data_IF_770298297292
#
_entry.id   IF_770298297292
#
_cell.length_a   1.000
_cell.length_b   1.000
_cell.length_c   1.000
_cell.angle_alpha   90.00
_cell.angle_beta   90.00
_cell.angle_gamma   90.00
#
_symmetry.space_group_name_H-M   'P 1'
#
loop_
_entity.id
_entity.type
_entity.pdbx_description
1 polymer ?
#
# COMPACT_ATOMS: atom_id res chain seq x y z
N UNK A 1 -4.26 0.72 -30.36
CA UNK A 1 -3.98 0.98 -29.51
C UNK A 1 -4.90 1.15 -28.58
N UNK A 2 -4.94 0.09 -27.66
CA UNK A 2 -5.95 0.17 -26.66
C UNK A 2 -6.37 1.51 -25.79
N UNK A 3 -7.63 1.95 -25.79
CA UNK A 3 -7.90 2.81 -24.72
C UNK A 3 -8.70 2.77 -23.51
N UNK A 4 -7.55 2.50 -22.42
CA UNK A 4 -8.01 2.13 -20.86
C UNK A 4 -7.90 3.56 -20.25
N UNK A 5 -9.13 3.42 -19.13
CA UNK A 5 -9.50 4.07 -18.41
C UNK A 5 -9.44 3.61 -16.70
N UNK A 6 -8.39 4.45 -16.02
CA UNK A 6 -8.22 3.96 -14.45
C UNK A 6 -9.00 5.39 -13.95
N UNK A 7 -10.34 5.01 -13.10
CA UNK A 7 -10.95 5.54 -12.33
C UNK A 7 -10.91 5.56 -10.60
N UNK A 8 -10.01 6.65 -9.91
CA UNK A 8 -9.91 6.43 -8.60
C UNK A 8 -11.07 7.27 -8.03
N UNK A 9 -11.27 7.26 -6.51
CA UNK A 9 -11.75 8.43 -6.02
C UNK A 9 -10.63 9.51 -5.89
N UNK A 10 -9.54 9.65 -6.02
CA UNK A 10 -8.58 11.29 -5.82
C UNK A 10 -7.25 10.44 -6.01
N UNK A 11 -6.31 11.32 -6.28
CA UNK A 11 -4.88 10.80 -5.81
C UNK A 11 -3.96 11.69 -4.73
N UNK A 12 -4.72 11.42 -4.09
CA UNK A 12 -4.13 12.08 -2.47
C UNK A 12 -2.70 11.50 -1.71
N UNK A 13 -2.75 12.10 -0.78
CA UNK A 13 -1.31 11.13 -0.33
C UNK A 13 -2.32 9.75 0.71
N UNK A 14 -2.05 8.69 -0.15
CA UNK A 14 -2.26 7.51 -0.27
C UNK A 14 -0.89 6.23 -0.67
N UNK A 15 -1.48 4.73 -0.12
CA UNK A 15 -0.64 4.21 -1.23
C UNK A 15 -0.89 3.46 -2.16
N UNK A 16 -2.46 3.63 -2.63
CA UNK A 16 -2.95 2.88 -3.60
C UNK A 16 -2.71 3.94 -4.28
N UNK A 17 -3.13 5.06 -4.19
CA UNK A 17 -2.67 6.34 -5.55
C UNK A 17 -1.30 6.26 -6.15
N UNK A 18 -0.67 6.04 -5.22
CA UNK A 18 1.22 6.16 -5.78
C UNK A 18 1.35 5.41 -6.81
N UNK A 19 0.90 3.72 -6.43
CA UNK A 19 0.63 2.39 -6.53
C UNK A 19 0.44 3.08 -8.06
N UNK A 20 -0.93 3.62 -7.90
CA UNK A 20 -1.14 3.65 -9.47
C UNK A 20 -0.41 4.48 -10.48
N UNK A 21 0.09 5.58 -10.05
CA UNK A 21 0.67 6.67 -10.55
C UNK A 21 1.86 5.89 -11.25
N UNK A 22 2.54 5.21 -10.55
CA UNK A 22 3.82 3.94 -10.66
C UNK A 22 3.23 3.32 -12.16
N UNK A 23 2.25 2.65 -11.68
CA UNK A 23 1.93 1.95 -12.92
C UNK A 23 1.49 2.58 -14.17
N UNK A 24 0.62 3.27 -14.36
CA UNK A 24 0.45 4.14 -15.72
C UNK A 24 1.17 5.23 -15.96
N UNK A 25 2.47 5.54 -15.01
CA UNK A 25 3.63 6.07 -15.72
C UNK A 25 4.84 4.80 -16.56
N UNK A 26 4.72 3.61 -16.36
CA UNK A 26 5.94 2.54 -16.77
C UNK A 26 4.57 1.56 -17.68
N UNK A 27 3.47 1.93 -17.82
CA UNK A 27 3.09 1.04 -19.29
C UNK A 27 3.38 1.65 -20.24
N UNK A 28 3.37 0.63 -21.07
CA UNK A 28 3.76 0.86 -22.62
C UNK A 28 2.99 2.25 -23.35
N UNK A 29 3.38 2.91 -23.45
CA UNK A 29 2.53 4.65 -24.07
C UNK A 29 2.40 3.92 -25.58
N UNK A 30 3.26 2.84 -26.66
CA UNK A 30 2.78 2.85 -27.85
C UNK A 30 1.57 1.74 -27.85
N UNK A 31 1.64 1.16 -26.44
CA UNK A 31 0.33 -0.39 -26.95
C UNK A 31 -1.01 0.40 -25.80
N UNK A 32 -0.58 1.57 -25.02
CA UNK A 32 -1.97 1.95 -24.27
C UNK A 32 -1.98 3.34 -24.19
N UNK A 33 -3.23 3.59 -24.46
CA UNK A 33 -4.15 5.42 -24.69
C UNK A 33 -4.44 5.42 -23.45
N UNK A 34 -3.61 5.95 -22.09
CA UNK A 34 -3.89 5.55 -20.58
C UNK A 34 -4.52 7.36 -20.03
N UNK A 35 -5.94 6.79 -19.97
CA UNK A 35 -6.55 8.11 -19.11
C UNK A 35 -6.82 7.64 -17.66
N UNK A 36 -6.25 8.54 -16.56
CA UNK A 36 -6.45 8.78 -15.09
C UNK A 36 -7.44 9.75 -14.94
N UNK A 37 -8.74 9.23 -14.50
CA UNK A 37 -10.32 10.13 -14.33
C UNK A 37 -9.92 9.67 -12.65
N UNK A 38 -10.38 11.06 -11.79
CA UNK A 38 -10.37 11.16 -10.49
C UNK A 38 -11.49 11.76 -10.09
N UNK A 39 -12.42 11.07 -9.12
CA UNK A 39 -14.04 11.63 -8.42
C UNK A 39 -13.85 13.60 -8.04
N UNK A 40 -12.68 13.32 -7.29
CA UNK A 40 -12.37 14.60 -7.15
C UNK A 40 -10.83 15.16 -7.27
N UNK A 41 -10.41 16.24 -7.75
CA UNK A 41 -9.26 16.72 -8.12
C UNK A 41 -8.76 17.28 -6.72
N UNK A 42 -7.21 17.66 -7.04
CA UNK A 42 -6.13 18.19 -5.98
C UNK A 42 -5.39 17.17 -5.12
N UNK A 43 -5.33 16.34 -5.59
CA UNK A 43 -4.60 14.93 -5.01
C UNK A 43 -2.90 15.66 -4.90
N UNK A 44 -2.23 15.09 -3.97
CA UNK A 44 -0.58 15.41 -4.04
C UNK A 44 -0.10 15.02 -4.96
N UNK A 45 -0.68 13.40 -5.58
CA UNK A 45 -0.18 12.54 -6.77
C UNK A 45 -0.29 13.24 -8.10
N UNK A 46 -1.03 13.76 -8.42
CA UNK A 46 -0.81 14.26 -9.76
C UNK A 46 -0.26 14.87 -10.81
N UNK A 47 0.56 15.73 -9.74
CA UNK A 47 1.94 16.21 -10.47
C UNK A 47 2.85 14.96 -10.88
N UNK A 48 2.38 13.96 -10.39
CA UNK A 48 3.82 12.86 -10.56
C UNK A 48 3.13 12.06 -11.88
N UNK A 49 1.92 12.80 -12.13
CA UNK A 49 1.54 11.89 -13.99
C UNK A 49 2.52 12.32 -15.40
N UNK A 50 2.89 11.23 -15.89
CA UNK A 50 3.71 11.42 -16.98
C UNK A 50 2.82 12.21 -17.99
N UNK A 51 3.69 12.89 -18.67
CA UNK A 51 2.58 13.99 -20.45
C UNK A 51 1.98 13.39 -20.90
N UNK A 52 2.39 11.97 -21.31
CA UNK A 52 1.60 10.92 -22.07
C UNK A 52 0.39 10.18 -21.27
N UNK A 53 0.28 10.78 -20.10
CA UNK A 53 -0.87 10.07 -19.61
C UNK A 53 -2.05 11.37 -19.29
N UNK A 54 -3.65 10.89 -19.96
CA UNK A 54 -4.38 11.92 -20.01
C UNK A 54 -5.03 11.98 -18.43
N UNK A 55 -4.89 13.27 -18.39
CA UNK A 55 -6.09 13.54 -16.85
C UNK A 55 -7.36 14.00 -16.54
N UNK A 56 -8.29 13.98 -15.87
CA UNK A 56 -9.52 14.02 -16.12
C UNK A 56 -10.27 13.96 -14.72
N UNK A 57 -11.15 14.81 -14.17
CA UNK A 57 -11.68 14.95 -13.44
C UNK A 57 -13.53 15.18 -13.04
N UNK A 58 -14.05 14.70 -12.20
CA UNK A 58 -15.31 15.07 -12.07
C UNK A 58 -15.87 16.43 -11.25
N UNK A 59 -15.48 16.59 -9.99
CA UNK A 59 -15.29 17.17 -9.28
C UNK A 59 -14.14 18.09 -8.81
N UNK A 60 -13.94 19.47 -8.50
CA UNK A 60 -13.09 20.05 -8.32
C UNK A 60 -12.36 19.86 -6.82
N UNK A 61 -13.72 19.54 -6.21
CA UNK A 61 -13.11 19.45 -4.65
C UNK A 61 -13.82 18.51 -3.99
N UNK A 62 -13.26 17.69 -2.64
CA UNK A 62 -13.86 16.68 -1.88
C UNK A 62 -15.68 17.58 -1.45
N UNK A 63 -16.71 17.14 -0.95
CA UNK A 63 -17.46 17.22 -0.64
C UNK A 63 -18.14 16.66 0.77
N UNK A 64 -18.61 17.05 1.34
CA UNK A 64 -19.57 16.17 2.97
C UNK A 64 -20.39 15.21 2.79
N UNK A 65 -20.63 14.19 2.63
CA UNK A 65 -21.43 12.88 2.49
C UNK A 65 -21.74 12.50 0.92
N UNK A 66 -20.33 12.69 0.30
CA UNK A 66 -20.51 12.69 -1.32
C UNK A 66 -20.58 10.58 -1.61
N UNK A 67 -20.32 9.91 -1.22
CA UNK A 67 -20.44 8.59 -1.02
C UNK A 67 -22.16 8.37 -0.70
N UNK A 68 -22.98 8.83 0.43
CA UNK A 68 -24.46 8.99 0.31
C UNK A 68 -25.43 9.77 -0.90
N UNK A 69 -24.34 10.57 -1.44
CA UNK A 69 -25.04 11.57 -2.83
C UNK A 69 -25.17 10.68 -3.90
N UNK A 70 -23.57 9.30 -4.06
CA UNK A 70 -23.86 9.11 -4.65
C UNK A 70 -25.30 7.32 -5.10
N UNK A 71 -25.30 7.18 -3.61
CA UNK A 71 -26.32 6.33 -3.36
C UNK A 71 -27.49 6.64 -3.56
N UNK A 72 -27.86 8.03 -4.02
CA UNK A 72 -29.24 8.43 -4.83
C UNK A 72 -29.72 8.01 -6.19
N UNK A 73 -28.36 7.83 -6.72
CA UNK A 73 -28.61 7.57 -7.98
C UNK A 73 -28.50 6.33 -8.58
N UNK A 74 -28.83 5.69 -9.88
CA UNK A 74 -28.26 4.45 -10.39
C UNK A 74 -27.11 4.25 -10.68
N UNK A 75 -26.15 3.15 -10.55
CA UNK A 75 -25.17 3.05 -11.43
C UNK A 75 -25.27 3.30 -12.73
N UNK A 76 -26.14 2.88 -13.54
CA UNK A 76 -25.77 3.64 -14.78
C UNK A 76 -26.36 4.86 -14.73
N UNK A 77 -26.88 5.64 -14.41
CA UNK A 77 -26.99 7.27 -14.47
C UNK A 77 -25.57 7.94 -13.61
N UNK A 78 -24.92 7.14 -12.97
CA UNK A 78 -23.57 7.93 -12.71
C UNK A 78 -22.69 7.52 -13.69
N UNK A 79 -22.23 6.54 -14.27
CA UNK A 79 -21.80 5.78 -15.62
C UNK A 79 -21.29 7.19 -16.20
N UNK A 80 -23.25 7.09 -17.26
CA UNK A 80 -23.08 8.14 -18.25
C UNK A 80 -22.62 9.77 -17.94
N UNK A 81 -23.08 9.85 -16.29
CA UNK A 81 -22.54 11.43 -15.93
C UNK A 81 -21.25 11.74 -15.98
N UNK A 82 -20.49 10.77 -15.26
CA UNK A 82 -19.23 10.67 -14.99
C UNK A 82 -18.07 10.49 -16.18
N UNK A 83 -18.16 9.12 -17.01
CA UNK A 83 -17.73 8.50 -18.66
C UNK A 83 -18.01 9.03 -19.73
N UNK A 84 -17.58 10.05 -20.05
CA UNK A 84 -18.46 10.65 -21.20
C UNK A 84 -17.70 10.13 -22.99
N UNK A 85 -16.41 9.38 -22.78
CA UNK A 85 -16.09 8.89 -24.01
C UNK A 85 -15.77 7.10 -24.02
N UNK A 86 -15.89 6.52 -25.11
CA UNK A 86 -15.89 5.41 -25.15
C UNK A 86 -14.19 5.11 -25.07
N UNK A 87 -13.89 3.96 -24.02
CA UNK A 87 -12.82 2.96 -23.81
C UNK A 87 -12.99 1.66 -23.81
N UNK A 88 -11.93 0.78 -24.24
CA UNK A 88 -11.94 -0.39 -24.85
C UNK A 88 -12.14 -1.25 -23.66
N UNK A 89 -10.98 -0.14 -22.56
CA UNK A 89 -11.26 -1.22 -20.94
C UNK A 89 -11.63 -0.11 -20.15
N UNK A 90 -11.95 -0.50 -18.80
CA UNK A 90 -12.27 0.60 -17.51
C UNK A 90 -12.13 0.01 -16.25
N UNK A 91 -11.08 0.47 -15.53
CA UNK A 91 -10.69 0.06 -14.57
C UNK A 91 -11.27 0.70 -13.41
N UNK A 92 -11.95 0.13 -12.56
CA UNK A 92 -12.41 0.51 -11.01
C UNK A 92 -10.99 0.47 -10.06
N UNK A 93 -10.30 1.43 -9.94
CA UNK A 93 -9.07 1.18 -9.37
C UNK A 93 -8.64 1.77 -7.93
N UNK A 94 -10.12 0.97 -7.19
CA UNK A 94 -10.51 0.96 -5.70
C UNK A 94 -11.83 0.11 -5.68
N UNK A 95 -11.66 0.17 -4.56
CA UNK A 95 -13.18 -0.55 -4.03
C UNK A 95 -13.90 0.13 -3.59
N UNK A 96 -15.32 0.19 -3.45
CA UNK A 96 -16.67 1.50 -3.71
C UNK A 96 -16.86 1.88 -4.66
N UNK A 97 -17.08 3.45 -4.55
CA UNK A 97 -17.69 3.90 -5.09
C UNK A 97 -17.23 4.27 -6.94
N UNK A 98 -16.23 4.16 -7.03
CA UNK A 98 -15.72 3.74 -8.24
C UNK A 98 -16.12 2.91 -9.12
N UNK A 99 -16.05 1.43 -8.14
CA UNK A 99 -16.84 0.11 -8.54
C UNK A 99 -18.24 0.05 -8.97
N UNK A 100 -18.75 1.16 -7.99
CA UNK A 100 -20.38 1.36 -8.12
C UNK A 100 -20.71 1.93 -9.88
N UNK A 101 -20.01 2.82 -9.75
CA UNK A 101 -19.95 3.83 -10.66
C UNK A 101 -19.53 2.86 -12.55
N UNK A 102 -18.72 2.58 -12.24
CA UNK A 102 -18.23 1.26 -13.50
C UNK A 102 -18.93 0.55 -14.22
N UNK A 103 -19.62 -0.24 -12.76
CA UNK A 103 -20.55 -1.03 -12.94
C UNK A 103 -21.99 -0.40 -13.63
N UNK A 104 -22.31 1.05 -13.91
CA UNK A 104 -22.77 1.12 -14.49
C UNK A 104 -23.11 1.15 -16.25
N UNK A 105 -21.43 0.56 -16.75
CA UNK A 105 -21.49 0.44 -18.26
C UNK A 105 -22.35 -0.39 -18.74
N UNK A 106 -22.80 -0.08 -19.85
CA UNK A 106 -23.80 -1.37 -20.48
C UNK A 106 -23.26 -1.35 -21.71
N UNK A 107 -22.13 -0.82 -21.94
CA UNK A 107 -21.40 -0.87 -23.34
C UNK A 107 -20.80 -2.65 -23.44
N UNK A 108 -21.16 -3.18 -24.39
CA UNK A 108 -20.75 -4.49 -24.38
C UNK A 108 -19.24 -4.71 -25.03
N UNK A 109 -18.70 -3.70 -25.76
CA UNK A 109 -17.78 -3.87 -26.72
C UNK A 109 -16.39 -3.37 -25.39
N UNK A 110 -16.95 -2.77 -24.26
CA UNK A 110 -16.14 -2.53 -22.87
C UNK A 110 -16.02 -3.19 -21.74
N UNK A 111 -14.49 -3.66 -21.77
CA UNK A 111 -14.45 -4.87 -20.53
C UNK A 111 -14.51 -3.46 -19.00
N UNK A 112 -14.61 -5.10 -18.42
CA UNK A 112 -14.58 -3.99 -17.25
C UNK A 112 -13.69 -4.74 -15.94
N UNK A 113 -12.97 -3.59 -15.75
CA UNK A 113 -11.71 -4.97 -14.39
C UNK A 113 -12.41 -4.00 -13.05
N UNK A 114 -12.59 -4.71 -11.72
CA UNK A 114 -12.30 -4.60 -10.60
C UNK A 114 -11.28 -4.45 -10.04
N UNK A 115 -10.41 -3.49 -8.96
CA UNK A 115 -9.19 -3.30 -8.00
C UNK A 115 -9.66 -3.26 -6.73
N UNK A 116 -9.24 -4.36 -5.80
CA UNK A 116 -9.44 -4.40 -4.52
C UNK A 116 -7.88 -3.81 -3.69
N UNK A 117 -7.67 -3.37 -2.95
CA UNK A 117 -7.08 -2.89 -2.48
C UNK A 117 -6.76 -3.04 -0.83
N UNK A 118 -7.83 -3.46 -0.23
CA UNK A 118 -8.12 -3.20 1.14
C UNK A 118 -8.66 -4.42 1.52
N UNK A 119 -8.67 -5.79 2.73
CA UNK A 119 -9.55 -6.61 2.98
C UNK A 119 -10.80 -5.68 3.51
N UNK A 120 -11.97 -5.98 3.48
CA UNK A 120 -13.37 -5.50 4.29
C UNK A 120 -14.07 -6.19 5.28
N UNK A 121 -13.52 -7.47 5.51
CA UNK A 121 -13.85 -8.29 6.40
C UNK A 121 -15.03 -8.62 7.13
N UNK A 122 -16.36 -7.46 6.21
CA UNK A 122 -17.44 -7.49 6.37
C UNK A 122 -18.56 -6.85 5.62
N UNK A 123 -19.79 -8.02 5.00
CA UNK A 123 -20.72 -7.26 4.64
C UNK A 123 -20.95 -5.72 4.67
N UNK A 124 -21.05 -5.27 5.47
CA UNK A 124 -21.00 -3.68 5.72
C UNK A 124 -20.11 -3.02 5.42
N UNK A 125 -18.86 -3.19 5.23
CA UNK A 125 -17.91 -2.73 5.43
C UNK A 125 -17.75 -2.06 3.92
N UNK A 126 -17.41 -3.62 3.31
CA UNK A 126 -17.88 -3.95 1.40
C UNK A 126 -19.23 -2.78 0.74
N UNK A 127 -20.22 -3.02 1.66
CA UNK A 127 -20.98 -2.19 0.65
C UNK A 127 -21.42 -0.56 0.82
N UNK A 128 -20.71 0.15 2.22
CA UNK A 128 -20.30 1.11 2.51
C UNK A 128 -20.90 2.56 1.62
N UNK A 129 -20.40 1.75 0.25
CA UNK A 129 -20.60 2.84 -0.85
C UNK A 129 -21.86 2.54 -1.83
N UNK A 130 -22.63 1.66 -1.47
CA UNK A 130 -23.55 1.41 -2.26
C UNK A 130 -25.12 1.33 -1.44
N UNK A 131 -26.09 1.34 -2.07
CA UNK A 131 -27.43 1.43 -1.21
C UNK A 131 -27.68 0.00 -0.23
N UNK A 132 -27.37 -1.06 -0.83
CA UNK A 132 -27.06 -2.08 0.42
C UNK A 132 -26.23 -3.56 -0.27
N UNK A 133 -25.98 -4.27 0.32
CA UNK A 133 -25.25 -5.57 0.16
C UNK A 133 -25.54 -6.58 -1.51
N UNK A 134 -27.04 -6.49 -1.51
CA UNK A 134 -27.51 -7.08 -2.83
C UNK A 134 -26.80 -6.17 -4.16
N UNK A 135 -27.19 -4.57 -3.96
CA UNK A 135 -26.64 -3.76 -5.19
C UNK A 135 -25.12 -4.18 -5.26
N UNK A 136 -24.43 -4.21 -3.81
CA UNK A 136 -22.62 -4.22 -4.51
C UNK A 136 -22.58 -5.59 -4.98
N UNK A 137 -23.11 -6.80 -4.52
CA UNK A 137 -22.91 -8.05 -5.05
C UNK A 137 -23.24 -7.95 -6.56
N UNK A 138 -24.95 -7.85 -6.76
CA UNK A 138 -24.69 -7.57 -8.28
C UNK A 138 -23.69 -6.36 -8.96
N UNK A 139 -23.66 -5.60 -8.58
CA UNK A 139 -21.91 -4.44 -9.26
C UNK A 139 -20.54 -4.91 -9.59
N UNK A 140 -20.85 -5.87 -8.75
CA UNK A 140 -19.24 -6.51 -8.73
C UNK A 140 -19.28 -7.77 -9.71
N UNK A 141 -20.67 -8.32 -9.70
CA UNK A 141 -21.04 -9.61 -10.79
C UNK A 141 -20.70 -9.12 -12.08
N UNK A 142 -20.87 -7.53 -12.42
CA UNK A 142 -20.58 -7.04 -13.71
C UNK A 142 -18.96 -7.10 -14.17
N UNK A 143 -18.52 -7.22 -13.85
CA UNK A 143 -17.45 -7.08 -14.11
C UNK A 143 -16.18 -8.04 -14.63
N UNK A 144 -15.97 -7.99 -15.75
CA UNK A 144 -15.29 -9.43 -16.60
C UNK A 144 -14.04 -9.82 -15.93
N UNK A 145 -13.39 -9.04 -15.40
CA UNK A 145 -11.90 -9.56 -14.31
C UNK A 145 -12.15 -8.69 -12.88
N UNK A 146 -11.46 -9.03 -11.90
CA UNK A 146 -11.15 -8.68 -10.53
C UNK A 146 -10.02 -9.21 -10.56
N UNK A 147 -9.13 -8.21 -9.84
CA UNK A 147 -7.93 -7.74 -9.52
C UNK A 147 -7.45 -7.79 -8.19
N UNK A 148 -6.96 -8.58 -6.96
CA UNK A 148 -6.40 -8.37 -5.51
C UNK A 148 -5.06 -8.27 -5.84
N UNK A 149 -4.57 -7.16 -4.70
CA UNK A 149 -3.37 -6.63 -4.42
C UNK A 149 -2.61 -7.83 -3.27
N UNK A 150 -3.41 -8.78 -3.22
CA UNK A 150 -2.83 -10.08 -2.52
C UNK A 150 -3.70 -11.20 -2.32
N UNK A 151 -3.40 -12.07 -1.72
CA UNK A 151 -4.14 -13.36 -1.57
C UNK A 151 -4.79 -13.10 -0.52
N UNK A 152 -4.56 -12.71 0.29
CA UNK A 152 -5.61 -12.16 2.10
C UNK A 152 -6.10 -11.32 1.48
N UNK A 153 -6.30 -10.19 0.08
CA UNK A 153 -7.79 -9.63 0.22
C UNK A 153 -7.95 -10.35 -0.87
N UNK A 154 -8.11 -10.80 -1.86
CA UNK A 154 -8.57 -11.78 -2.60
C UNK A 154 -9.88 -13.01 -1.66
N UNK A 155 -9.16 -13.93 -0.97
CA UNK A 155 -9.79 -14.20 0.05
C UNK A 155 -10.83 -13.86 0.93
N UNK A 156 -10.54 -12.76 1.39
CA UNK A 156 -11.72 -12.01 2.46
C UNK A 156 -12.94 -11.68 1.10
N UNK A 157 -12.25 -10.95 0.25
CA UNK A 157 -13.60 -10.47 -0.98
C UNK A 157 -14.45 -11.50 -1.45
N UNK A 158 -13.69 -13.02 -1.78
CA UNK A 158 -14.13 -14.13 -2.26
C UNK A 158 -15.49 -14.42 -0.76
N UNK A 159 -15.28 -14.82 0.32
CA UNK A 159 -15.42 -15.38 1.18
C UNK A 159 -16.69 -13.85 1.40
N UNK A 160 -16.48 -13.12 1.59
CA UNK A 160 -17.91 -12.19 1.86
C UNK A 160 -19.30 -12.07 0.98
N UNK A 161 -18.07 -12.17 -0.59
CA UNK A 161 -19.54 -12.25 -1.44
C UNK A 161 -19.63 -13.51 -2.00
N UNK A 162 -19.60 -14.75 -1.83
CA UNK A 162 -19.23 -15.72 -2.17
C UNK A 162 -18.86 -15.41 -3.94
N UNK A 163 -17.92 -15.02 -4.72
CA UNK A 163 -17.71 -14.63 -5.34
C UNK A 163 -17.18 -16.02 -6.76
N UNK A 164 -17.13 -16.13 -7.50
CA UNK A 164 -17.26 -17.25 -8.10
C UNK A 164 -16.77 -17.00 -10.07
N UNK A 165 -16.24 -15.35 -9.81
CA UNK A 165 -15.65 -15.74 -11.23
C UNK A 165 -14.06 -15.62 -10.99
N UNK A 166 -13.22 -15.80 -11.87
CA UNK A 166 -12.01 -15.54 -11.70
C UNK A 166 -11.71 -14.35 -11.30
N UNK A 167 -10.53 -14.44 -10.21
CA UNK A 167 -9.70 -13.24 -9.56
C UNK A 167 -8.18 -13.50 -9.54
N UNK A 168 -7.49 -12.53 -10.22
CA UNK A 168 -6.35 -12.59 -10.05
C UNK A 168 -5.80 -11.59 -9.18
N UNK A 169 -4.71 -12.13 -8.97
CA UNK A 169 -3.59 -11.74 -7.75
C UNK A 169 -2.13 -10.76 -8.46
N UNK A 170 -2.45 -9.47 -8.37
CA UNK A 170 -0.88 -8.43 -9.12
C UNK A 170 -0.90 -7.63 -8.15
N UNK A 171 0.40 -7.70 -7.91
CA UNK A 171 1.32 -6.84 -6.84
C UNK A 171 1.16 -5.52 -6.67
N UNK A 172 1.32 -4.82 -6.27
CA UNK A 172 1.32 -3.04 -6.54
C UNK A 172 2.74 -3.34 -6.91
N UNK A 173 2.76 -2.30 -8.28
CA UNK A 173 3.92 -1.47 -9.15
C UNK A 173 4.35 -0.33 -8.20
N UNK A 174 6.01 -0.36 -7.79
CA UNK A 174 6.85 0.03 -7.28
C UNK A 174 8.23 0.70 -7.92
N UNK A 175 8.00 1.89 -8.10
CA UNK A 175 9.70 2.56 -8.63
C UNK A 175 10.86 2.18 -8.50
N UNK A 176 11.41 0.44 -8.43
CA UNK A 176 12.52 -0.20 -8.07
C UNK A 176 13.61 0.65 -8.50
N UNK A 177 13.50 1.42 -9.59
CA UNK A 177 15.04 2.34 -9.96
C UNK A 177 15.42 2.95 -9.20
N UNK A 178 14.20 3.95 -9.43
CA UNK A 178 14.08 5.37 -8.50
C UNK A 178 14.34 5.17 -6.95
N UNK A 179 13.58 3.88 -6.14
CA UNK A 179 13.78 3.63 -4.73
C UNK A 179 15.30 3.11 -4.64
N UNK A 180 16.05 2.68 -5.33
CA UNK A 180 17.37 1.53 -5.18
C UNK A 180 18.07 3.44 -5.54
N UNK A 181 17.78 4.41 -6.50
CA UNK A 181 18.78 5.89 -6.52
C UNK A 181 18.87 6.48 -5.75
N UNK A 182 17.71 6.65 -4.92
CA UNK A 182 17.21 7.78 -3.61
C UNK A 182 17.76 6.88 -2.56
N UNK A 183 17.70 5.50 -2.64
CA UNK A 183 18.44 4.53 -1.62
C UNK A 183 19.96 4.97 -1.26
N UNK A 184 20.67 5.56 -2.18
CA UNK A 184 21.89 5.56 -2.28
C UNK A 184 22.28 7.28 -1.96
N UNK A 185 21.57 7.71 -2.07
CA UNK A 185 21.55 9.52 -1.29
C UNK A 185 21.89 9.31 0.06
N UNK A 186 23.43 10.05 0.48
CA UNK A 186 24.02 10.21 1.77
C UNK A 186 22.97 11.41 2.50
N UNK A 187 22.75 12.66 1.51
CA UNK A 187 22.58 13.85 2.05
C UNK A 187 21.56 13.83 3.47
N UNK A 188 22.13 13.96 4.83
CA UNK A 188 20.93 14.17 6.12
C UNK A 188 21.08 12.92 7.02
N UNK A 189 21.72 11.59 6.34
CA UNK A 189 21.72 10.50 7.11
C UNK A 189 22.82 10.54 8.60
N UNK A 190 23.37 11.34 8.70
CA UNK A 190 24.75 11.57 9.51
C UNK A 190 24.10 11.04 10.59
N UNK A 191 22.91 11.16 11.19
CA UNK A 191 21.92 11.37 12.68
C UNK A 191 22.03 9.50 12.79
N UNK A 192 22.27 8.56 11.88
CA UNK A 192 21.92 7.52 12.32
C UNK A 192 23.83 6.78 12.65
N UNK A 193 23.43 6.56 13.62
CA UNK A 193 24.89 6.26 14.41
C UNK A 193 25.07 4.58 13.67
N UNK A 194 26.73 4.30 13.85
CA UNK A 194 27.06 3.09 13.21
C UNK A 194 27.27 2.33 14.61
N UNK A 195 27.27 2.58 16.28
CA UNK A 195 27.66 2.07 17.32
C UNK A 195 26.12 1.46 17.50
N UNK A 196 25.03 1.42 17.49
CA UNK A 196 23.59 1.29 17.87
C UNK A 196 23.18 0.49 16.29
N UNK A 197 22.30 -0.44 17.13
CA UNK A 197 21.52 -1.18 16.17
C UNK A 197 20.34 0.06 15.62
N UNK A 198 19.94 0.23 14.41
CA UNK A 198 19.16 1.20 13.62
C UNK A 198 17.89 0.03 13.58
N UNK A 199 16.63 0.54 13.97
CA UNK A 199 15.61 0.26 13.82
C UNK A 199 15.13 0.95 12.99
N UNK A 200 13.85 1.24 11.75
CA UNK A 200 13.19 1.84 11.53
C UNK A 200 11.62 1.90 11.09
N UNK A 201 10.93 2.86 11.22
CA UNK A 201 9.38 2.34 11.00
C UNK A 201 9.17 3.55 10.38
N UNK A 202 8.49 3.33 8.79
CA UNK A 202 7.86 4.12 7.79
C UNK A 202 6.55 4.17 7.98
N UNK A 203 5.90 5.43 8.05
CA UNK A 203 4.36 5.71 8.02
C UNK A 203 4.06 6.29 8.90
N UNK A 204 2.43 6.35 8.23
CA UNK A 204 2.04 7.68 9.62
C UNK A 204 1.86 7.27 10.86
N UNK A 205 2.13 7.90 12.02
CA UNK A 205 2.57 8.08 13.20
C UNK A 205 1.23 7.62 13.95
N UNK A 206 0.74 6.79 13.98
CA UNK A 206 -0.92 6.49 14.61
C UNK A 206 -0.32 4.92 15.56
N UNK A 207 -1.36 4.98 16.13
CA UNK A 207 -1.84 3.78 16.83
C UNK A 207 -2.08 2.59 16.11
N UNK A 208 -3.18 2.79 15.18
CA UNK A 208 -3.16 1.50 14.17
C UNK A 208 -1.98 1.12 13.49
N UNK A 209 -0.68 1.82 13.76
CA UNK A 209 0.20 1.56 12.76
C UNK A 209 1.50 0.62 14.07
N UNK A 210 1.05 1.19 15.01
CA UNK A 210 2.01 0.57 16.04
C UNK A 210 2.76 1.50 16.48
N UNK A 211 2.45 2.76 16.61
CA UNK A 211 3.45 3.52 17.51
C UNK A 211 3.98 3.15 19.06
N UNK A 212 2.74 2.92 19.41
CA UNK A 212 2.89 2.23 20.76
C UNK A 212 3.09 1.52 21.02
N UNK A 213 3.35 0.04 20.40
CA UNK A 213 4.13 -1.05 20.31
C UNK A 213 5.04 -0.96 20.06
N UNK A 214 6.09 -0.30 19.20
CA UNK A 214 7.02 0.34 18.81
C UNK A 214 7.88 0.64 20.29
N UNK A 215 7.18 2.09 21.35
CA UNK A 215 7.73 2.75 21.86
C UNK A 215 7.92 1.39 23.03
N UNK A 216 7.10 0.55 23.56
CA UNK A 216 6.95 -0.20 24.78
C UNK A 216 7.79 -1.30 24.07
N UNK A 217 7.88 -1.88 23.02
CA UNK A 217 9.45 -2.75 22.62
C UNK A 217 10.59 -1.81 22.73
N UNK A 218 10.82 -0.53 22.63
CA UNK A 218 11.86 0.06 22.53
C UNK A 218 12.04 0.35 24.08
N UNK A 219 11.42 0.24 24.89
CA UNK A 219 11.89 0.50 26.43
C UNK A 219 11.83 -0.64 26.92
N UNK A 220 11.83 -1.83 26.33
CA UNK A 220 12.04 -3.19 26.86
C UNK A 220 13.69 -3.43 26.38
N UNK A 221 13.66 -3.17 25.02
CA UNK A 221 14.95 -3.38 24.90
C UNK A 221 15.99 -2.49 25.67
N UNK A 222 15.81 -1.34 25.64
CA UNK A 222 17.10 -0.93 26.19
C UNK A 222 17.30 -1.09 28.10
N UNK A 223 15.93 -1.50 29.13
CA UNK A 223 15.80 -2.47 30.10
C UNK A 223 16.41 -3.61 29.73
N UNK A 224 16.44 -4.06 28.65
CA UNK A 224 17.16 -5.36 28.88
C UNK A 224 19.08 -5.42 28.32
N UNK A 225 19.18 -4.20 27.63
CA UNK A 225 20.92 -3.51 27.62
C UNK A 225 21.26 -3.69 26.43
N UNK A 226 19.99 -3.92 24.93
CA UNK A 226 20.26 -3.59 24.03
C UNK A 226 20.45 -1.94 23.36
N UNK A 227 21.55 -2.33 22.78
CA UNK A 227 22.18 -0.55 22.32
C UNK A 227 21.44 -0.21 21.01
N UNK A 228 20.21 -0.07 20.77
CA UNK A 228 19.41 0.07 19.75
C UNK A 228 18.68 1.64 19.61
N UNK A 229 18.82 2.24 18.51
CA UNK A 229 17.42 3.20 18.16
C UNK A 229 16.56 2.78 17.36
N UNK A 230 15.43 3.72 17.50
CA UNK A 230 14.10 3.45 17.06
C UNK A 230 13.83 5.28 16.05
N UNK A 231 14.19 5.15 14.61
CA UNK A 231 13.73 5.85 14.21
C UNK A 231 12.09 5.87 13.34
N UNK A 232 11.13 6.75 13.23
CA UNK A 232 10.20 6.90 13.08
C UNK A 232 10.02 8.16 11.69
N UNK A 233 9.76 7.57 10.74
CA UNK A 233 9.81 8.20 9.27
C UNK A 233 8.38 8.29 9.10
N UNK A 234 7.98 9.59 8.73
CA UNK A 234 6.47 10.27 8.74
C UNK A 234 5.77 11.11 9.87
N UNK A 235 4.49 11.75 9.75
CA UNK A 235 4.24 11.97 10.46
C UNK A 235 2.80 11.61 10.44
N UNK A 236 1.72 12.35 11.63
CA UNK A 236 0.51 11.60 12.71
C UNK A 236 -0.14 12.69 13.49
N UNK A 237 -1.52 11.85 14.15
CA UNK A 237 -1.82 12.31 15.16
C UNK A 237 -1.36 11.88 16.50
N UNK A 238 -0.77 10.65 16.34
CA UNK A 238 -0.50 10.20 18.02
C UNK A 238 1.44 10.90 18.03
N UNK A 239 2.40 11.87 17.58
CA UNK A 239 3.15 11.97 17.59
C UNK A 239 3.58 12.78 18.98
N UNK A 240 2.71 13.28 19.65
CA UNK A 240 2.82 13.71 20.66
C UNK A 240 2.46 12.48 21.72
N UNK A 241 2.11 11.40 21.61
CA UNK A 241 2.22 10.26 22.25
C UNK A 241 3.71 9.78 22.57
N UNK A 242 3.84 9.50 21.25
CA UNK A 242 5.77 8.90 21.30
C UNK A 242 6.43 10.13 21.79
N UNK A 243 6.38 11.36 21.35
CA UNK A 243 7.01 12.20 22.44
C UNK A 243 7.25 12.11 24.01
N UNK A 244 5.48 11.99 24.22
CA UNK A 244 5.56 12.11 26.00
C UNK A 244 6.10 10.77 26.29
N UNK A 245 5.87 9.43 25.64
CA UNK A 245 6.42 8.28 26.00
C UNK A 245 7.71 8.59 26.51
N UNK A 246 8.35 8.59 24.97
CA UNK A 246 10.17 9.18 25.58
C UNK A 246 10.74 9.70 26.50
N UNK A 247 10.00 10.97 26.51
CA UNK A 247 10.24 11.82 28.08
C UNK A 247 10.15 11.21 29.55
N UNK A 248 9.01 10.44 29.64
CA UNK A 248 8.39 9.93 30.70
C UNK A 248 9.32 8.38 31.21
N UNK A 249 9.99 7.98 30.00
CA UNK A 249 10.38 6.56 30.23
C UNK A 249 12.20 7.13 29.86
N UNK A 250 12.67 8.17 29.73
CA UNK A 250 14.15 8.45 29.46
C UNK A 250 14.68 7.83 28.20
N UNK A 251 14.16 7.88 27.15
CA UNK A 251 13.80 7.09 25.56
C UNK A 251 14.49 8.39 24.53
N UNK A 252 14.36 9.66 25.12
CA UNK A 252 14.76 10.62 23.79
C UNK A 252 16.02 10.42 23.17
N UNK A 253 16.99 10.20 23.60
CA UNK A 253 18.04 9.89 22.82
C UNK A 253 18.45 8.59 22.52
N UNK A 254 17.07 7.94 21.74
CA UNK A 254 16.74 6.44 21.70
C UNK A 254 15.45 5.88 20.80
N UNK A 255 14.90 7.04 20.50
CA UNK A 255 13.71 7.47 19.78
C UNK A 255 14.08 8.58 18.91
N UNK A 256 13.67 9.01 17.74
CA UNK A 256 13.58 10.20 17.29
C UNK A 256 12.50 10.01 16.26
N UNK A 257 11.89 11.37 16.04
CA UNK A 257 10.72 11.60 15.26
C UNK A 257 11.15 12.09 13.94
N UNK A 258 11.63 11.65 12.53
CA UNK A 258 12.13 12.03 11.48
C UNK A 258 11.04 12.87 10.98
N UNK A 259 10.00 12.95 10.80
CA UNK A 259 8.93 13.47 10.52
C UNK A 259 8.79 13.52 9.28
N UNK A 260 8.14 13.88 8.40
CA UNK A 260 7.79 13.37 6.92
C UNK A 260 9.25 13.27 5.65
N UNK A 261 9.40 12.61 5.03
CA UNK A 261 10.43 12.24 4.15
C UNK A 261 9.94 12.25 3.22
N UNK A 262 10.53 13.20 1.95
CA UNK A 262 10.47 13.00 0.77
C UNK A 262 11.18 11.69 0.11
N UNK A 263 12.52 11.65 0.55
CA UNK A 263 13.04 10.21 0.41
C UNK A 263 13.12 9.68 1.33
N UNK A 264 12.37 8.61 2.01
CA UNK A 264 12.47 7.55 2.93
C UNK A 264 13.94 6.68 2.97
N UNK A 265 13.56 5.96 1.64
CA UNK A 265 14.40 5.09 1.26
C UNK A 265 16.16 5.17 1.92
N UNK A 266 16.84 6.10 1.95
CA UNK A 266 17.78 6.54 2.45
C UNK A 266 18.16 6.16 3.92
N UNK A 267 17.21 6.55 4.55
CA UNK A 267 16.96 6.28 5.99
C UNK A 267 16.89 4.39 6.17
N UNK A 268 16.04 4.38 5.35
CA UNK A 268 15.75 2.69 5.64
C UNK A 268 16.96 1.82 5.37
N UNK A 269 17.33 2.23 4.16
CA UNK A 269 18.78 1.60 3.81
C UNK A 269 20.07 1.92 4.94
N UNK A 270 20.03 2.84 5.69
CA UNK A 270 21.20 3.17 6.23
C UNK A 270 20.64 1.94 7.91
N UNK A 271 19.26 1.57 8.19
CA UNK A 271 19.01 1.28 9.39
C UNK A 271 19.25 -0.42 9.00
N UNK A 272 19.47 -0.96 10.25
CA UNK A 272 19.66 -2.26 10.50
C UNK A 272 18.49 -3.00 9.84
N UNK A 273 17.33 -2.50 10.51
CA UNK A 273 16.21 -3.61 10.68
C UNK A 273 14.89 -2.78 10.17
N UNK A 274 14.23 -2.92 9.55
CA UNK A 274 12.76 -2.14 8.97
C UNK A 274 11.72 -3.17 10.26
N UNK A 275 10.98 -2.31 11.20
CA UNK A 275 9.69 -3.11 11.46
C UNK A 275 8.15 -2.42 11.34
N UNK A 276 7.29 -3.56 10.42
CA UNK A 276 5.93 -3.15 10.60
C UNK A 276 5.37 -3.66 11.82
N UNK A 277 4.72 -2.82 12.08
CA UNK A 277 3.95 -3.20 13.75
C UNK A 277 2.38 -2.66 13.48
N UNK A 278 1.80 -3.30 12.23
CA UNK A 278 0.67 -2.10 11.73
C UNK A 278 -0.09 -3.41 12.62
N UNK A 279 -1.64 -2.83 13.00
CA UNK A 279 -2.65 -3.66 13.37
C UNK A 279 -3.14 -4.45 12.23
N UNK A 280 -3.37 -3.34 11.08
CA UNK A 280 -3.65 -3.99 9.81
C UNK A 280 -3.00 -3.35 8.24
N UNK A 281 -2.89 -3.91 7.71
CA UNK A 281 -2.29 -3.15 6.19
C UNK A 281 -3.74 -4.43 5.07
N UNK A 282 -3.62 -3.51 3.81
CA UNK A 282 -3.79 -4.42 2.41
C UNK A 282 -2.67 -5.30 2.36
N UNK A 283 -1.69 -4.45 1.95
CA UNK A 283 -0.09 -4.77 0.94
C UNK A 283 0.31 -4.21 1.13
N UNK A 284 1.56 -4.10 2.23
CA UNK A 284 2.47 -3.07 2.93
C UNK A 284 3.30 -2.50 1.86
N UNK A 285 3.55 -1.64 1.14
CA UNK A 285 4.29 -0.92 0.31
C UNK A 285 5.49 -0.35 0.69
N UNK A 286 5.24 -0.23 2.05
CA UNK A 286 6.98 0.68 2.72
C UNK A 286 6.98 -1.10 3.41
N UNK A 287 7.36 -2.08 3.40
CA UNK A 287 7.68 -3.44 3.82
C UNK A 287 8.31 -3.73 2.14
N UNK A 288 7.39 -3.35 1.20
CA UNK A 288 8.04 -4.15 0.02
C UNK A 288 9.18 -2.87 -0.17
N UNK A 289 9.37 -1.65 0.22
CA UNK A 289 10.05 -0.66 -0.29
C UNK A 289 11.56 -1.09 0.68
N UNK A 290 11.26 -1.54 1.61
CA UNK A 290 12.12 -2.10 2.56
C UNK A 290 13.03 -2.79 1.79
N UNK A 291 12.34 -4.30 1.37
CA UNK A 291 13.09 -5.19 0.76
C UNK A 291 13.63 -5.02 -0.33
N UNK A 292 13.19 -3.92 -1.32
CA UNK A 292 13.97 -3.72 -2.43
C UNK A 292 15.27 -2.63 -1.86
N UNK A 293 15.07 -2.20 -1.30
CA UNK A 293 16.31 -1.15 -0.87
C UNK A 293 17.24 -2.36 0.19
N UNK A 294 16.68 -4.11 0.41
CA UNK A 294 17.75 -5.03 0.87
C UNK A 294 18.17 -4.71 2.52
N UNK A 295 16.62 -4.29 3.49
CA UNK A 295 16.46 -3.90 4.55
C UNK A 295 15.77 -5.16 5.04
N UNK A 296 16.44 -5.94 6.26
CA UNK A 296 15.87 -7.30 7.00
C UNK A 296 14.35 -6.67 7.68
N UNK A 297 13.38 -7.45 7.78
CA UNK A 297 11.97 -6.85 7.91
C UNK A 297 11.60 -7.90 9.10
N UNK A 298 11.29 -7.58 10.08
CA UNK A 298 9.97 -8.16 11.23
C UNK A 298 8.65 -7.40 11.06
N UNK A 299 7.54 -7.92 10.57
CA UNK A 299 6.15 -7.65 10.53
C UNK A 299 5.78 -8.76 11.53
N UNK A 300 4.36 -7.50 12.20
CA UNK A 300 3.38 -8.11 12.41
C UNK A 300 2.33 -9.22 12.03
N UNK A 301 1.80 -10.00 11.64
CA UNK A 301 1.27 -10.85 10.79
C UNK A 301 -0.30 -10.22 10.63
N UNK A 302 -0.45 -9.20 9.56
CA UNK A 302 -1.17 -8.41 8.78
C UNK A 302 -1.37 -8.72 7.40
N UNK A 303 -2.40 -8.45 6.73
CA UNK A 303 -2.36 -8.49 5.70
C UNK A 303 -1.30 -8.85 4.23
N UNK A 304 -0.95 -10.06 3.87
CA UNK A 304 0.15 -9.75 2.73
C UNK A 304 1.61 -10.12 3.55
N UNK A 305 1.48 -9.81 4.77
CA UNK A 305 3.01 -10.05 5.54
C UNK A 305 3.47 -11.07 4.92
N UNK A 306 2.49 -12.35 4.99
CA UNK A 306 3.02 -13.89 4.78
C UNK A 306 3.70 -13.72 3.28
N UNK A 307 2.90 -13.08 2.41
CA UNK A 307 3.24 -12.90 1.09
C UNK A 307 4.54 -12.67 0.79
N UNK A 308 5.03 -11.62 1.79
CA UNK A 308 6.19 -10.64 1.00
C UNK A 308 7.21 -11.07 1.86
N UNK A 309 6.86 -11.56 3.27
CA UNK A 309 8.28 -12.45 3.89
C UNK A 309 8.18 -13.73 4.14
N UNK A 310 7.49 -14.66 2.96
CA UNK A 310 7.41 -15.78 2.79
C UNK A 310 6.47 -17.02 4.23
N UNK A 311 6.05 -17.92 3.87
CA UNK A 311 5.11 -18.72 4.40
C UNK A 311 5.97 -19.09 5.76
N UNK A 312 7.28 -19.57 5.48
CA UNK A 312 8.10 -20.05 6.50
C UNK A 312 8.77 -19.07 7.02
N UNK A 313 8.66 -17.89 6.92
CA UNK A 313 10.15 -16.64 7.18
C UNK A 313 11.15 -16.44 6.49
N UNK A 314 11.09 -17.09 4.80
CA UNK A 314 12.10 -16.94 4.32
C UNK A 314 13.07 -15.49 3.72
N UNK A 315 12.18 -14.99 4.04
CA UNK A 315 12.57 -13.07 3.55
C UNK A 315 12.90 -12.55 4.59
N UNK A 316 12.11 -12.70 5.69
CA UNK A 316 12.05 -12.13 7.01
C UNK A 316 11.26 -12.03 8.27
N UNK A 317 10.61 -12.12 9.49
CA UNK A 317 9.85 -12.15 10.26
C UNK A 317 8.82 -12.10 10.09
N UNK A 318 7.19 -12.90 10.33
CA UNK A 318 6.18 -12.17 10.64
C UNK A 318 6.02 -13.17 11.91
N UNK A 319 5.50 -12.33 12.85
CA UNK A 319 5.10 -12.77 14.12
C UNK A 319 3.80 -12.77 14.36
N UNK A 320 2.65 -13.49 15.40
CA UNK A 320 1.59 -13.02 15.83
C UNK A 320 1.52 -11.47 15.96
N UNK A 321 0.20 -10.74 16.02
CA UNK A 321 -0.06 -9.57 15.81
C UNK A 321 -0.24 -8.79 17.01
N UNK A 322 0.87 -9.11 18.04
CA UNK A 322 0.58 -8.67 19.51
C UNK A 322 1.92 -7.99 19.65
N UNK A 323 2.39 -7.62 20.87
CA UNK A 323 3.21 -6.66 21.24
C UNK A 323 4.48 -7.39 21.63
N UNK A 324 4.39 -8.72 21.97
CA UNK A 324 5.42 -9.46 22.67
C UNK A 324 5.80 -10.52 21.67
N UNK A 325 5.08 -11.07 20.70
CA UNK A 325 5.48 -11.60 19.74
C UNK A 325 6.32 -10.62 18.87
N UNK A 326 5.95 -9.33 18.66
CA UNK A 326 6.94 -8.93 17.76
C UNK A 326 8.37 -8.00 18.37
N UNK A 327 8.35 -8.07 19.56
CA UNK A 327 9.52 -8.37 20.39
C UNK A 327 10.07 -9.54 20.13
N UNK A 328 9.84 -10.66 20.58
CA UNK A 328 10.35 -11.60 20.53
C UNK A 328 10.81 -11.77 18.96
N UNK A 329 10.16 -11.26 18.21
CA UNK A 329 10.99 -11.28 16.67
C UNK A 329 12.39 -10.77 16.02
N UNK A 330 12.04 -9.42 16.94
CA UNK A 330 12.93 -8.42 17.38
C UNK A 330 14.13 -8.97 17.68
N UNK A 331 14.46 -9.54 19.05
CA UNK A 331 14.99 -10.14 20.06
C UNK A 331 15.87 -11.06 19.02
N UNK A 332 15.22 -12.22 18.81
CA UNK A 332 15.61 -12.98 17.93
C UNK A 332 16.73 -12.22 16.83
N UNK A 333 16.21 -11.36 16.18
CA UNK A 333 17.37 -11.22 14.64
C UNK A 333 18.35 -10.30 15.35
N UNK A 334 18.18 -9.74 16.86
CA UNK A 334 19.43 -9.17 17.25
C UNK A 334 20.06 -10.30 18.30
N UNK A 335 19.84 -11.24 18.66
CA UNK A 335 20.19 -11.86 19.24
C UNK A 335 21.18 -12.95 18.65
N UNK A 336 20.56 -13.77 17.68
CA UNK A 336 20.84 -14.86 16.83
C UNK A 336 22.12 -14.81 15.75
N UNK A 337 23.15 -15.02 16.24
CA UNK A 337 24.51 -14.95 15.07
C UNK A 337 24.32 -15.09 13.78
N UNK A 338 24.33 -14.08 13.05
CA UNK A 338 23.94 -14.00 11.33
C UNK A 338 22.86 -14.01 11.10
N UNK A 339 21.81 -14.38 11.54
CA UNK A 339 20.62 -13.63 11.85
C UNK A 339 19.96 -12.54 10.92
N UNK A 340 20.71 -11.45 11.43
CA UNK A 340 20.65 -10.52 10.61
C UNK A 340 21.01 -9.84 9.09
N UNK A 341 22.17 -11.06 8.93
CA UNK A 341 22.65 -10.67 7.59
C UNK A 341 22.35 -11.59 7.22
N UNK A 342 21.59 -12.85 7.31
CA UNK A 342 21.07 -13.46 6.58
C UNK A 342 20.03 -13.08 6.21
N UNK A 343 19.33 -12.57 6.21
CA UNK A 343 17.43 -11.32 6.18
C UNK A 343 17.95 -10.17 5.79
N UNK A 344 19.32 -9.73 5.39
CA UNK A 344 19.93 -8.86 4.42
C UNK A 344 20.19 -9.11 3.29
N UNK A 345 20.67 -10.30 2.80
CA UNK A 345 20.34 -10.96 1.23
C UNK A 345 19.39 -11.46 1.08
N UNK A 346 18.26 -11.92 1.82
CA UNK A 346 16.80 -12.74 1.55
C UNK A 346 16.24 -11.86 1.12
N UNK A 347 16.68 -10.41 1.69
CA UNK A 347 15.43 -9.41 1.53
C UNK A 347 15.67 -8.89 0.07
N UNK A 348 17.13 -8.65 -0.42
CA UNK A 348 17.39 -8.25 -1.40
C UNK A 348 16.97 -9.41 -2.84
N UNK A 349 16.90 -10.55 -2.39
CA UNK A 349 16.40 -11.70 -3.55
C UNK A 349 14.73 -11.57 -3.41
N UNK A 350 14.16 -11.07 -1.92
CA UNK A 350 12.80 -10.50 -2.37
C UNK A 350 12.33 -9.83 -3.25
N UNK A 351 12.96 -8.28 -2.88
CA UNK A 351 12.85 -6.91 -3.49
C UNK A 351 12.53 -6.98 -4.96
N UNK A 352 13.83 -7.88 -5.50
CA UNK A 352 13.72 -8.29 -7.03
C UNK A 352 12.69 -8.69 -7.64
N UNK A 353 11.61 -9.51 -6.65
CA UNK A 353 10.28 -10.40 -7.34
C UNK A 353 9.07 -8.38 -7.39
N UNK A 354 9.06 -7.86 -7.02
CA UNK A 354 8.85 -6.55 -6.58
C UNK A 354 8.94 -5.65 -7.72
N UNK A 355 9.77 -6.00 -9.03
CA UNK A 355 10.53 -5.28 -9.84
C UNK A 355 9.29 -4.01 -10.74
N UNK A 356 9.87 -3.22 -11.08
CA UNK A 356 8.32 -2.28 -11.80
C UNK A 356 8.34 -2.79 -12.96
N UNK A 357 8.96 -3.46 -13.13
CA UNK A 357 9.17 -4.34 -14.87
C UNK A 357 8.03 -5.45 -14.81
N UNK A 358 8.31 -6.45 -13.85
CA UNK A 358 7.74 -7.88 -13.63
C UNK A 358 6.07 -7.29 -13.36
N UNK A 359 5.68 -6.18 -12.55
CA UNK A 359 4.23 -5.84 -11.75
C UNK A 359 3.65 -5.01 -12.84
N UNK A 360 4.07 -4.51 -14.01
CA UNK A 360 3.80 -3.67 -14.80
C UNK A 360 3.54 -4.71 -16.34
N UNK A 361 4.48 -5.46 -16.37
CA UNK A 361 4.56 -6.82 -17.17
C UNK A 361 3.03 -7.30 -16.96
N UNK A 362 2.98 -7.49 -16.03
CA UNK A 362 1.60 -8.67 -15.31
C UNK A 362 0.48 -7.46 -15.43
N UNK A 363 0.26 -6.07 -15.43
CA UNK A 363 -0.89 -5.81 -15.52
C UNK A 363 -0.99 -5.74 -17.02
N UNK A 364 -0.04 -5.33 -17.85
CA UNK A 364 -0.32 -5.40 -19.14
C UNK A 364 -1.16 -6.84 -20.01
N UNK A 365 -0.16 -8.00 -19.74
CA UNK A 365 -0.83 -9.31 -19.70
C UNK A 365 -1.94 -9.87 -19.47
N UNK A 366 -2.52 -9.40 -18.25
CA UNK A 366 -3.73 -9.05 -17.69
C UNK A 366 -5.22 -8.58 -18.85
N UNK A 367 -4.32 -7.03 -19.11
CA UNK A 367 -5.07 -6.12 -20.04
C UNK A 367 -5.12 -6.63 -21.64
N UNK A 368 -4.33 -7.75 -21.82
CA UNK A 368 -4.08 -7.64 -23.47
C UNK A 368 -4.85 -9.49 -23.29
N UNK A 369 -5.19 -10.36 -22.80
CA UNK A 369 -6.04 -10.84 -22.00
C UNK A 369 -7.96 -10.65 -22.80
N UNK A 370 -7.78 -10.01 -22.09
CA UNK A 370 -9.58 -8.99 -22.11
C UNK A 370 -9.89 -8.73 -23.65
#
# INVERSE_FOLDING_TARGET
MKKILFLIPNLSVGGAEKVLVNLVNNMDKEKFDITVQVLFAGGVNEKFLKPHIKYKYCYKKIFRGNSKYFCLFKPETLYKRFIKEHYDIIVSYLEGPTARIVSGCNDKDTKLVSWIHIEQHTEKALSASFRNFDEAKRCYNKFDNTVCVSEYVKNDFVNILNFKKPIEVLYNTNETNDICRLANDEENTQMISRDETNICVVGKVHIRKGCDRICHIQKRLKSEGFNTHIYFLGVGPDENFVKDFAKENNLENSITLLGYQTNPYKYVKKCDLFVCASLAEGFSTAVTEALIVGTPVVSTNCSGAYELLGENNEYGIVTENNEDALYEGIEKILTEENLLQHYKEQAKVRGQRFSTEKTVKAVEDMIESL
#
